data_IF_356782374509
#
_entry.id   IF_356782374509
#
_cell.length_a   1.000
_cell.length_b   1.000
_cell.length_c   1.000
_cell.angle_alpha   90.00
_cell.angle_beta   90.00
_cell.angle_gamma   90.00
#
_symmetry.space_group_name_H-M   'P 1'
#
loop_
_entity.id
_entity.type
_entity.pdbx_description
1 polymer ?
#
# COMPACT_ATOMS: atom_id res chain seq x y z
N UNK A 1 -4.33 22.89 14.83
CA UNK A 1 -3.20 22.92 13.59
C UNK A 1 -3.27 21.43 13.57
N UNK A 2 -3.36 20.79 12.39
CA UNK A 2 -3.10 19.49 11.50
C UNK A 2 -2.00 19.26 11.40
N UNK A 3 -1.09 18.78 11.92
CA UNK A 3 0.58 18.09 12.22
C UNK A 3 0.70 17.86 10.47
N UNK A 4 1.85 18.19 10.04
CA UNK A 4 2.03 17.43 8.24
C UNK A 4 3.19 16.47 8.34
N UNK A 5 2.77 14.97 8.90
CA UNK A 5 3.58 14.04 8.80
C UNK A 5 3.79 13.47 7.33
N UNK A 6 4.89 12.69 7.30
CA UNK A 6 6.05 12.52 5.96
C UNK A 6 5.86 11.01 6.53
N UNK A 7 5.29 10.18 5.68
CA UNK A 7 6.04 8.58 6.25
C UNK A 7 7.10 8.11 4.57
N UNK A 8 8.26 8.16 5.81
CA UNK A 8 9.35 7.95 5.01
C UNK A 8 9.19 6.70 4.37
N UNK A 9 9.35 5.47 3.66
CA UNK A 9 9.78 4.12 3.51
C UNK A 9 10.69 3.26 3.91
N UNK A 10 9.99 2.34 4.27
CA UNK A 10 11.82 1.11 4.97
C UNK A 10 12.83 1.22 3.63
N UNK A 11 13.55 1.43 5.00
CA UNK A 11 14.87 0.93 4.19
C UNK A 11 16.05 2.14 3.40
N UNK A 12 15.17 3.41 3.75
CA UNK A 12 16.06 4.53 3.68
C UNK A 12 17.35 4.43 4.60
N UNK A 13 18.57 5.29 3.49
CA UNK A 13 19.58 5.01 4.12
C UNK A 13 19.76 6.65 4.41
N UNK A 14 20.58 7.06 5.25
CA UNK A 14 20.67 8.62 5.46
C UNK A 14 22.70 8.65 6.02
N UNK A 15 23.13 9.68 6.11
CA UNK A 15 24.69 9.82 6.44
C UNK A 15 24.15 11.16 7.73
N UNK A 16 24.62 11.09 8.45
CA UNK A 16 25.10 12.44 9.57
C UNK A 16 26.15 13.28 8.74
N UNK A 17 25.52 14.29 8.01
CA UNK A 17 26.35 15.46 8.02
C UNK A 17 26.68 16.37 9.17
N UNK A 18 26.16 17.10 9.93
CA UNK A 18 26.62 17.50 11.05
C UNK A 18 25.48 16.89 12.57
N UNK A 19 26.29 17.21 13.39
CA UNK A 19 25.22 16.77 14.78
C UNK A 19 26.02 18.17 15.57
N UNK A 20 24.92 18.85 15.92
CA UNK A 20 25.33 20.09 16.85
C UNK A 20 24.51 20.08 18.69
N UNK A 21 25.79 20.56 19.40
CA UNK A 21 24.89 20.15 20.92
C UNK A 21 24.50 22.10 21.24
N UNK A 22 22.83 21.75 21.16
CA UNK A 22 21.82 23.21 21.63
C UNK A 22 22.52 23.03 23.63
N UNK A 23 22.46 22.55 24.32
CA UNK A 23 22.55 22.08 25.61
C UNK A 23 21.62 21.31 26.31
N UNK A 24 21.93 21.34 27.25
CA UNK A 24 20.99 20.18 28.21
C UNK A 24 19.85 19.44 27.50
N UNK A 25 21.56 18.65 27.07
CA UNK A 25 21.49 16.95 26.50
C UNK A 25 20.64 17.21 25.27
N UNK A 26 20.68 18.51 24.31
CA UNK A 26 19.72 18.23 23.19
C UNK A 26 20.61 18.71 21.90
N UNK A 27 20.50 17.64 21.11
CA UNK A 27 21.33 17.63 20.04
C UNK A 27 20.39 17.47 19.05
N UNK A 28 20.55 18.77 17.85
CA UNK A 28 20.16 18.97 15.99
C UNK A 28 21.28 18.05 15.48
N UNK A 29 20.91 17.35 15.12
CA UNK A 29 21.04 16.38 13.51
C UNK A 29 20.94 16.52 12.22
N UNK A 30 21.40 16.52 11.87
CA UNK A 30 21.75 16.73 10.15
C UNK A 30 21.82 15.34 9.42
N UNK A 31 20.67 15.44 8.88
CA UNK A 31 20.71 14.09 7.68
C UNK A 31 20.74 14.44 6.19
N UNK A 32 21.32 13.49 5.63
CA UNK A 32 21.38 14.08 4.07
C UNK A 32 20.80 12.51 3.52
N UNK A 33 19.52 12.27 2.92
CA UNK A 33 19.51 10.71 2.16
C UNK A 33 20.55 10.49 1.06
N UNK A 34 21.11 9.29 0.95
CA UNK A 34 21.54 8.65 0.42
C UNK A 34 20.84 7.91 -0.92
N UNK A 35 21.59 7.41 -1.80
CA UNK A 35 21.24 6.28 -2.43
C UNK A 35 21.52 5.01 -2.38
N UNK A 36 20.23 4.37 -1.53
CA UNK A 36 20.38 3.03 -1.08
C UNK A 36 21.63 1.85 -1.48
N UNK A 37 22.43 0.74 -1.54
CA UNK A 37 23.37 -0.09 -2.06
C UNK A 37 21.80 -0.93 -2.87
N UNK A 38 20.86 -1.15 -2.39
CA UNK A 38 20.05 -1.79 -2.70
C UNK A 38 18.48 -1.39 -3.23
N UNK A 39 17.90 -1.88 -4.35
CA UNK A 39 16.99 -1.15 -4.05
C UNK A 39 15.86 -0.67 -2.96
N UNK A 40 15.15 0.09 -2.87
CA UNK A 40 13.85 0.23 -1.43
C UNK A 40 12.70 -0.75 -2.04
N UNK A 41 12.36 -1.14 -0.94
CA UNK A 41 11.16 -2.36 -1.13
C UNK A 41 10.10 -1.81 -1.29
N UNK A 42 9.22 -2.12 -2.58
CA UNK A 42 8.12 -1.21 -2.42
C UNK A 42 7.31 -1.72 -1.22
N UNK A 43 6.75 -0.59 -0.60
CA UNK A 43 5.83 -1.39 0.40
C UNK A 43 4.61 -1.91 0.08
N UNK A 44 4.40 -3.33 0.09
CA UNK A 44 2.92 -3.58 -0.26
C UNK A 44 2.17 -3.33 -1.88
N UNK A 45 2.16 -4.26 -2.87
CA UNK A 45 1.88 -3.88 -4.20
C UNK A 45 0.25 -3.66 -3.76
N UNK A 46 -0.01 -2.75 -3.71
CA UNK A 46 -1.79 -2.28 -3.94
C UNK A 46 -2.53 -3.81 -4.49
N UNK A 47 -3.39 -4.00 -3.45
CA UNK A 47 -4.55 -5.38 -3.50
C UNK A 47 -4.90 -4.92 -5.27
N UNK A 48 -4.43 -5.71 -6.28
CA UNK A 48 -4.97 -5.74 -7.07
C UNK A 48 -6.39 -5.81 -7.19
N UNK A 49 -6.97 -4.71 -7.49
CA UNK A 49 -8.68 -4.97 -7.40
C UNK A 49 -9.03 -6.13 -8.29
N UNK A 50 -9.22 -7.24 -7.69
CA UNK A 50 -9.94 -8.47 -8.67
C UNK A 50 -10.85 -8.11 -8.97
N UNK A 51 -11.54 -7.94 -10.52
CA UNK A 51 -12.80 -8.10 -10.64
C UNK A 51 -13.72 -8.94 -9.92
N UNK A 52 -14.40 -7.91 -9.44
CA UNK A 52 -15.50 -8.83 -8.35
C UNK A 52 -16.17 -9.96 -9.59
N UNK A 53 -17.03 -10.64 -8.68
CA UNK A 53 -17.52 -11.77 -9.40
C UNK A 53 -18.61 -11.40 -10.10
N UNK A 54 -18.40 -11.22 -11.99
CA UNK A 54 -19.78 -11.53 -12.56
C UNK A 54 -21.08 -11.78 -11.81
N UNK A 55 -21.72 -10.87 -11.89
CA UNK A 55 -23.26 -11.11 -11.54
C UNK A 55 -23.84 -12.10 -12.06
N UNK A 56 -24.50 -13.10 -11.76
CA UNK A 56 -25.24 -14.55 -11.67
C UNK A 56 -25.70 -13.73 -13.06
N UNK A 57 -26.03 -14.71 -14.60
CA UNK A 57 -26.44 -15.12 -15.53
C UNK A 57 -27.70 -15.77 -15.00
N UNK A 58 -29.07 -14.78 -15.51
CA UNK A 58 -30.04 -15.30 -15.63
C UNK A 58 -30.34 -16.43 -16.39
N UNK A 59 -30.65 -17.62 -15.42
CA UNK A 59 -30.91 -19.11 -16.15
C UNK A 59 -32.06 -18.84 -17.07
N UNK A 60 -32.10 -19.12 -18.26
CA UNK A 60 -33.06 -19.58 -19.08
C UNK A 60 -34.06 -20.61 -18.73
N UNK A 61 -35.19 -19.86 -18.23
CA UNK A 61 -36.07 -20.75 -18.17
C UNK A 61 -36.78 -21.48 -19.29
N UNK A 62 -36.24 -22.61 -18.89
CA UNK A 62 -37.11 -23.87 -19.99
C UNK A 62 -38.32 -24.50 -20.00
N UNK A 63 -39.58 -24.58 -20.43
CA UNK A 63 -40.45 -24.47 -20.49
C UNK A 63 -40.58 -26.52 -20.16
N UNK A 64 -41.19 -26.75 -19.04
CA UNK A 64 -41.27 -28.09 -18.64
C UNK A 64 -42.44 -28.93 -20.11
N UNK A 65 -41.84 -30.00 -20.44
CA UNK A 65 -42.33 -30.42 -21.21
C UNK A 65 -44.22 -30.97 -21.10
N UNK A 66 -44.89 -30.88 -21.33
CA UNK A 66 -46.05 -31.66 -21.22
C UNK A 66 -46.47 -33.07 -20.65
N UNK A 67 -47.02 -32.87 -19.91
CA UNK A 67 -47.38 -33.67 -18.84
C UNK A 67 -48.34 -34.77 -19.79
N UNK A 68 -48.22 -35.93 -20.82
CA UNK A 68 -49.37 -36.84 -20.76
C UNK A 68 -50.20 -37.86 -20.08
N UNK A 69 -51.11 -37.00 -19.89
CA UNK A 69 -52.19 -37.74 -18.99
C UNK A 69 -52.76 -39.35 -20.25
N UNK A 70 -52.50 -40.56 -19.94
CA UNK A 70 -53.52 -41.06 -20.42
C UNK A 70 -54.70 -41.72 -20.37
#
# INVERSE_FOLDING_TARGET
QAEDEILLPAARQFIVESCLDQGKDLYMIQLKEIQPQYPLIELVPQPSRVPGPSPPRPIPIVPNPPIKTK
#
